data_IF_254336975515
#
_entry.id   IF_254336975515
#
_cell.length_a   1.000
_cell.length_b   1.000
_cell.length_c   1.000
_cell.angle_alpha   90.00
_cell.angle_beta   90.00
_cell.angle_gamma   90.00
#
_symmetry.space_group_name_H-M   'P 1'
#
loop_
_entity.id
_entity.type
_entity.pdbx_description
1 polymer ?
#
# COMPACT_ATOMS: atom_id res chain seq x y z
N UNK A 1 6.87 22.15 -6.64
CA UNK A 1 7.10 22.05 -5.34
C UNK A 1 5.68 21.90 -4.13
N UNK A 2 4.88 20.98 -4.25
CA UNK A 2 3.49 20.97 -4.30
C UNK A 2 3.82 20.37 -2.79
N UNK A 3 4.06 20.45 -1.44
CA UNK A 3 3.59 19.81 -0.51
C UNK A 3 2.16 19.11 0.26
N UNK A 4 2.10 18.24 -0.03
CA UNK A 4 0.64 17.78 -0.20
C UNK A 4 0.02 16.84 1.38
N UNK A 5 -0.81 17.24 1.91
CA UNK A 5 -1.27 16.13 3.03
C UNK A 5 -2.31 15.28 2.89
N UNK A 6 -1.67 14.11 3.07
CA UNK A 6 -2.82 12.76 2.95
C UNK A 6 -3.16 12.23 4.75
N UNK A 7 -3.79 12.05 4.50
CA UNK A 7 -4.21 10.86 5.88
C UNK A 7 -3.62 9.54 5.84
N UNK A 8 -2.90 8.87 6.00
CA UNK A 8 -2.61 7.37 5.72
C UNK A 8 -2.44 6.80 6.79
N UNK A 9 -2.75 5.39 6.58
CA UNK A 9 -2.07 4.74 7.44
C UNK A 9 -0.63 3.92 6.93
N UNK A 10 0.56 4.03 8.22
CA UNK A 10 1.96 3.62 7.32
C UNK A 10 2.40 3.09 8.36
N UNK A 11 3.46 2.02 8.20
CA UNK A 11 4.04 1.54 8.96
C UNK A 11 5.69 2.16 9.38
N UNK A 12 5.72 2.51 10.47
CA UNK A 12 7.16 3.17 10.98
C UNK A 12 7.68 2.31 12.06
N UNK A 13 8.90 1.63 11.73
CA UNK A 13 9.92 0.72 12.68
C UNK A 13 10.59 1.94 13.71
N UNK A 14 9.48 2.08 14.93
CA UNK A 14 10.66 2.72 15.85
C UNK A 14 12.17 1.72 16.24
N UNK A 15 12.83 1.73 17.21
CA UNK A 15 14.03 1.30 17.71
C UNK A 15 12.97 0.09 18.48
N UNK A 16 14.12 -0.85 18.76
CA UNK A 16 13.79 -1.91 19.87
C UNK A 16 13.60 -1.25 20.84
N UNK A 17 12.76 -1.49 22.14
CA UNK A 17 12.80 -1.26 23.49
C UNK A 17 13.57 -2.41 24.32
N UNK A 18 14.77 -2.47 24.77
CA UNK A 18 15.37 -3.57 25.12
C UNK A 18 14.99 -3.32 26.84
N UNK A 19 13.70 -2.71 27.35
CA UNK A 19 13.45 -3.00 28.68
C UNK A 19 12.36 -3.77 28.34
N UNK A 20 11.57 -3.88 27.45
CA UNK A 20 10.77 -4.61 27.27
C UNK A 20 11.29 -6.16 27.31
N UNK A 21 10.21 -7.19 27.39
CA UNK A 21 10.29 -8.48 27.35
C UNK A 21 10.48 -9.54 26.14
N UNK A 22 9.53 -8.46 25.22
CA UNK A 22 10.01 -8.82 23.67
C UNK A 22 10.14 -7.33 22.77
N UNK A 23 11.86 -7.04 22.84
CA UNK A 23 12.13 -5.78 22.15
C UNK A 23 11.88 -5.02 21.19
N UNK A 24 11.33 -6.09 20.10
CA UNK A 24 10.46 -5.58 18.96
C UNK A 24 9.05 -5.02 19.00
N UNK A 25 8.20 -5.23 20.40
CA UNK A 25 6.87 -4.20 20.73
C UNK A 25 7.16 -2.95 21.04
N UNK A 26 8.57 -2.38 20.92
CA UNK A 26 9.31 -0.88 20.70
C UNK A 26 8.81 -0.87 19.53
N UNK A 27 8.88 -1.21 18.39
CA UNK A 27 8.75 -0.59 16.95
C UNK A 27 7.29 0.08 16.96
N UNK A 28 6.51 0.01 17.34
CA UNK A 28 5.09 0.88 17.26
C UNK A 28 4.24 0.24 16.10
N UNK A 29 5.30 -0.50 15.32
CA UNK A 29 4.36 -1.12 14.30
C UNK A 29 3.25 0.14 13.12
N UNK A 30 1.85 -0.55 13.24
CA UNK A 30 1.18 0.54 11.43
C UNK A 30 0.63 1.49 12.42
N UNK A 31 0.72 2.60 12.08
CA UNK A 31 -0.19 4.21 12.71
C UNK A 31 -0.69 4.97 11.59
N UNK A 32 -1.78 5.68 12.25
CA UNK A 32 -2.63 6.42 11.22
C UNK A 32 -2.34 7.84 11.37
N UNK A 33 -1.89 8.86 10.39
CA UNK A 33 -1.75 9.96 10.90
C UNK A 33 -1.34 11.00 9.57
N UNK A 34 -1.91 12.02 9.63
CA UNK A 34 -1.66 12.90 8.13
C UNK A 34 -0.33 13.26 8.09
N UNK A 35 0.18 12.86 6.97
CA UNK A 35 1.84 12.65 6.39
C UNK A 35 1.91 13.97 4.94
N UNK A 36 3.37 14.51 5.02
CA UNK A 36 3.52 15.37 4.37
C UNK A 36 4.18 14.81 3.17
N UNK A 37 3.75 14.58 2.02
CA UNK A 37 4.47 14.54 1.00
C UNK A 37 5.05 15.69 0.23
N UNK A 38 6.11 15.15 0.06
CA UNK A 38 6.48 16.66 -1.05
C UNK A 38 6.46 15.85 -2.63
N UNK A 39 5.78 16.51 -3.39
CA UNK A 39 5.67 15.46 -4.67
C UNK A 39 6.53 15.89 -5.43
N UNK A 40 7.98 16.94 -5.48
CA UNK A 40 9.19 16.95 -6.35
C UNK A 40 9.91 15.71 -6.18
N UNK A 41 9.66 14.96 -5.13
CA UNK A 41 11.05 14.13 -4.38
C UNK A 41 10.55 12.87 -3.39
N UNK A 42 9.05 12.59 -4.28
CA UNK A 42 8.28 11.27 -3.46
C UNK A 42 7.62 10.96 -5.19
N UNK A 43 8.22 9.67 -4.87
CA UNK A 43 7.72 8.89 -6.04
C UNK A 43 6.39 7.64 -5.51
N UNK A 44 5.08 7.31 -6.50
CA UNK A 44 4.54 6.51 -5.70
C UNK A 44 4.52 4.80 -6.60
N UNK A 45 4.39 4.20 -5.70
CA UNK A 45 4.92 2.92 -6.17
C UNK A 45 4.12 1.91 -5.71
N UNK A 46 3.21 0.64 -6.45
CA UNK A 46 2.70 0.17 -6.49
C UNK A 46 3.29 -1.75 -6.55
N UNK A 47 3.60 -2.12 -5.07
CA UNK A 47 4.15 -3.28 -5.10
C UNK A 47 3.08 -4.54 -5.07
N UNK A 48 3.51 -5.48 -5.92
CA UNK A 48 2.84 -6.62 -5.89
C UNK A 48 1.40 -6.73 -6.77
N UNK A 49 1.94 -5.33 -7.98
CA UNK A 49 1.04 -5.98 -9.19
C UNK A 49 1.46 -6.82 -10.04
N UNK A 50 0.78 -7.61 -9.58
CA UNK A 50 1.01 -8.75 -10.45
C UNK A 50 -0.12 -9.05 -11.94
N UNK A 51 0.34 -9.85 -13.11
CA UNK A 51 -0.72 -10.24 -13.78
C UNK A 51 -1.09 -11.95 -13.44
N UNK A 52 -2.37 -12.02 -13.40
CA UNK A 52 -2.62 -12.99 -12.59
C UNK A 52 -3.44 -14.07 -13.39
N UNK A 53 -3.78 -13.74 -14.59
CA UNK A 53 -4.35 -14.12 -15.69
C UNK A 53 -5.78 -14.47 -15.48
N UNK A 54 -6.55 -15.43 -16.43
CA UNK A 54 -7.46 -16.08 -16.79
C UNK A 54 -8.23 -17.19 -15.12
N UNK A 55 -9.59 -17.07 -15.11
CA UNK A 55 -9.85 -18.37 -14.16
C UNK A 55 -9.97 -19.67 -15.11
N UNK A 56 -9.93 -19.74 -16.54
CA UNK A 56 -9.81 -20.36 -17.29
C UNK A 56 -8.28 -21.36 -17.38
N UNK A 57 -7.64 -20.21 -17.68
CA UNK A 57 -6.26 -20.53 -17.50
C UNK A 57 -5.46 -20.86 -16.10
N UNK A 58 -5.81 -20.53 -15.50
CA UNK A 58 -5.45 -21.11 -14.06
C UNK A 58 -6.53 -20.99 -12.46
N UNK A 59 -7.33 -22.26 -13.36
CA UNK A 59 -8.19 -21.87 -12.23
C UNK A 59 -7.83 -22.21 -10.77
N UNK A 60 -6.94 -23.48 -10.76
CA UNK A 60 -6.26 -23.61 -9.00
C UNK A 60 -5.84 -22.47 -8.78
N UNK A 61 -5.04 -21.69 -9.11
CA UNK A 61 -4.85 -20.24 -8.42
C UNK A 61 -5.63 -19.10 -7.79
N UNK A 62 -6.64 -18.97 -9.05
CA UNK A 62 -7.76 -18.57 -9.13
C UNK A 62 -8.94 -19.12 -7.68
N UNK A 63 -9.17 -20.10 -7.43
CA UNK A 63 -9.43 -21.07 -6.61
C UNK A 63 -8.67 -21.08 -4.92
N UNK A 64 -7.54 -20.76 -4.74
CA UNK A 64 -6.47 -20.56 -3.81
C UNK A 64 -6.70 -19.47 -3.45
N UNK A 65 -6.60 -18.23 -4.07
CA UNK A 65 -6.55 -16.62 -4.01
C UNK A 65 -7.39 -16.14 -3.99
N UNK A 66 -8.16 -16.21 -2.90
CA UNK A 66 -10.02 -15.42 -2.26
C UNK A 66 -9.59 -13.98 -2.85
N UNK A 67 -8.44 -13.45 -2.66
CA UNK A 67 -8.69 -11.85 -2.73
C UNK A 67 -8.80 -11.24 -4.54
N UNK A 68 -8.63 -11.99 -5.81
CA UNK A 68 -8.17 -11.70 -6.74
C UNK A 68 -9.50 -11.16 -7.14
N UNK A 69 -10.76 -11.12 -7.11
CA UNK A 69 -11.77 -10.73 -7.62
C UNK A 69 -11.94 -8.41 -6.63
N UNK A 70 -10.93 -8.82 -5.89
CA UNK A 70 -11.22 -7.48 -4.64
C UNK A 70 -10.15 -6.54 -5.45
N UNK A 71 -8.51 -7.21 -5.66
CA UNK A 71 -7.82 -6.88 -6.18
C UNK A 71 -7.72 -6.39 -7.75
N UNK A 72 -8.69 -6.80 -8.69
CA UNK A 72 -9.57 -6.31 -9.86
C UNK A 72 -10.33 -5.29 -9.76
N UNK A 73 -10.97 -5.38 -8.62
CA UNK A 73 -11.92 -3.88 -8.52
C UNK A 73 -11.21 -2.60 -8.00
N UNK A 74 -10.35 -3.10 -7.36
CA UNK A 74 -9.18 -1.78 -6.84
C UNK A 74 -8.74 -1.50 -8.18
N UNK A 75 -7.94 -2.30 -9.54
CA UNK A 75 -7.55 -1.82 -10.10
C UNK A 75 -8.51 -1.36 -11.45
N UNK A 76 -10.00 -1.67 -11.38
CA UNK A 76 -10.66 -0.74 -12.33
C UNK A 76 -11.53 0.06 -11.68
N UNK A 77 -12.00 0.63 -10.46
CA UNK A 77 -12.47 1.49 -9.52
C UNK A 77 -11.50 2.51 -9.04
N UNK A 78 -10.60 2.25 -8.33
CA UNK A 78 -9.71 3.01 -7.52
C UNK A 78 -8.04 3.43 -8.13
N UNK A 79 -7.87 2.37 -8.77
CA UNK A 79 -6.27 2.64 -9.85
C UNK A 79 -6.51 3.94 -10.37
N UNK A 80 -7.51 3.64 -11.07
CA UNK A 80 -7.93 4.98 -12.25
C UNK A 80 -7.69 6.34 -11.55
N UNK A 81 -8.44 6.80 -10.92
CA UNK A 81 -8.67 8.31 -10.86
C UNK A 81 -6.98 8.45 -9.65
N UNK A 82 -6.58 7.45 -8.67
CA UNK A 82 -5.89 7.72 -8.27
C UNK A 82 -4.00 7.97 -8.76
N UNK A 83 -3.90 7.17 -9.95
CA UNK A 83 -2.81 7.17 -10.80
C UNK A 83 -3.08 8.42 -11.33
N UNK A 84 -4.21 9.39 -12.07
CA UNK A 84 -4.60 10.74 -12.63
C UNK A 84 -4.10 11.46 -11.54
N UNK A 85 -4.47 11.61 -10.32
CA UNK A 85 -4.34 12.44 -9.17
C UNK A 85 -2.64 12.81 -9.04
N UNK A 86 -1.96 11.45 -8.81
CA UNK A 86 -0.47 11.13 -8.56
C UNK A 86 0.16 12.37 -9.87
N UNK A 87 -0.26 11.47 -10.80
CA UNK A 87 0.19 12.53 -12.17
C UNK A 87 -0.32 13.93 -12.71
N UNK A 88 -0.74 14.65 -11.65
CA UNK A 88 -1.40 16.09 -12.06
C UNK A 88 -0.92 16.76 -10.74
N UNK A 89 -0.13 16.23 -9.61
CA UNK A 89 0.99 16.42 -8.57
C UNK A 89 2.20 17.51 -8.78
#
# INVERSE_FOLDING_TARGET
MAIVKIPAGYYQQFDADPSLDHPGQGYGGWRHAEIRIDTDHTAFVVMHAWDTGSPEDYAGWHRAVEYFPRAEKICREVFPPLLRAIRSA
#
